data_IF_472883817250
#
_entry.id   IF_472883817250
#
_cell.length_a   1.000
_cell.length_b   1.000
_cell.length_c   1.000
_cell.angle_alpha   90.00
_cell.angle_beta   90.00
_cell.angle_gamma   90.00
#
_symmetry.space_group_name_H-M   'P 1'
#
loop_
_entity.id
_entity.type
_entity.pdbx_description
1 polymer ?
#
# COMPACT_ATOMS: atom_id res chain seq x y z
N UNK A 1 3.28 7.66 19.50
CA UNK A 1 4.04 6.11 19.25
C UNK A 1 4.88 6.44 18.43
N UNK A 2 5.01 6.49 16.77
CA UNK A 2 5.78 6.56 15.86
C UNK A 2 7.38 7.48 16.32
N UNK A 3 7.27 8.95 16.51
CA UNK A 3 8.13 9.47 17.33
C UNK A 3 8.70 8.76 18.64
N UNK A 4 8.18 8.17 19.48
CA UNK A 4 8.81 7.68 20.55
C UNK A 4 9.74 6.47 20.58
N UNK A 5 9.79 6.38 19.64
CA UNK A 5 11.09 5.52 19.43
C UNK A 5 12.45 5.05 19.35
N UNK A 6 12.90 7.13 19.37
CA UNK A 6 13.84 7.63 19.07
C UNK A 6 14.35 8.12 20.65
N UNK A 7 13.65 7.65 22.12
CA UNK A 7 13.96 7.67 23.10
C UNK A 7 14.31 6.61 23.69
N UNK A 8 13.97 5.47 23.00
CA UNK A 8 14.37 4.06 23.30
C UNK A 8 15.87 3.31 22.56
N UNK A 9 16.25 2.51 23.13
CA UNK A 9 16.86 1.52 22.63
C UNK A 9 16.21 0.71 21.63
N UNK A 10 16.93 0.30 19.97
CA UNK A 10 18.36 0.71 20.00
C UNK A 10 18.61 2.40 19.47
N UNK A 11 17.62 2.94 18.99
CA UNK A 11 17.43 4.13 18.50
C UNK A 11 18.15 5.30 19.02
N UNK A 12 18.03 5.80 20.52
CA UNK A 12 18.18 6.50 20.61
C UNK A 12 19.85 6.59 21.11
N UNK A 13 20.47 5.24 20.97
CA UNK A 13 22.05 5.58 20.69
C UNK A 13 22.43 5.87 18.88
N UNK A 14 21.47 5.30 17.95
CA UNK A 14 22.13 5.22 16.55
C UNK A 14 21.81 6.56 16.39
N UNK A 15 22.84 7.48 15.82
CA UNK A 15 22.89 8.71 15.00
C UNK A 15 22.58 8.47 13.59
N UNK A 16 21.82 7.48 13.06
CA UNK A 16 20.86 7.67 11.93
C UNK A 16 19.74 7.41 12.03
N UNK A 17 19.18 6.73 13.64
CA UNK A 17 17.67 6.80 13.92
C UNK A 17 16.55 7.69 13.62
N UNK A 18 17.01 9.07 12.83
CA UNK A 18 16.25 9.65 12.41
C UNK A 18 15.26 9.12 11.21
N UNK A 19 16.33 8.37 10.12
CA UNK A 19 15.58 7.94 8.88
C UNK A 19 14.32 7.34 9.46
N UNK A 20 14.29 7.06 10.82
CA UNK A 20 13.44 5.73 11.11
C UNK A 20 12.25 6.23 11.19
N UNK A 21 11.93 7.30 11.99
CA UNK A 21 10.70 8.06 11.99
C UNK A 21 9.89 9.06 10.71
N UNK A 22 10.76 8.68 9.98
CA UNK A 22 10.46 9.29 8.04
C UNK A 22 8.66 8.42 7.69
N UNK A 23 8.72 8.75 6.66
CA UNK A 23 8.19 8.22 5.61
C UNK A 23 8.94 6.92 4.82
N UNK A 24 9.07 6.37 5.59
CA UNK A 24 10.29 5.19 5.12
C UNK A 24 9.36 3.88 4.57
N UNK A 25 8.27 4.16 4.56
CA UNK A 25 7.49 2.70 4.21
C UNK A 25 5.81 3.64 4.28
N UNK A 26 5.26 2.29 3.55
CA UNK A 26 3.43 2.75 3.66
C UNK A 26 3.10 2.86 5.07
N UNK A 27 3.45 2.08 6.12
CA UNK A 27 2.90 1.93 7.37
C UNK A 27 3.33 3.41 8.25
N UNK A 28 4.57 3.49 7.75
CA UNK A 28 4.69 4.90 8.78
C UNK A 28 4.30 6.02 8.00
N UNK A 29 4.22 5.98 6.91
CA UNK A 29 3.38 7.17 6.12
C UNK A 29 2.13 7.22 6.36
N UNK A 30 1.13 6.03 6.92
CA UNK A 30 -0.24 6.03 7.14
C UNK A 30 -0.42 6.29 8.69
N UNK A 31 0.91 5.79 9.39
CA UNK A 31 0.64 6.51 11.34
C UNK A 31 0.92 7.67 11.24
N UNK A 32 1.90 8.76 10.02
CA UNK A 32 1.94 9.88 9.76
C UNK A 32 0.53 10.40 9.49
N UNK A 33 0.11 9.98 8.23
CA UNK A 33 -0.95 11.11 7.63
C UNK A 33 -2.42 10.56 8.23
N UNK A 34 -2.59 9.24 8.66
CA UNK A 34 -4.08 8.85 8.74
C UNK A 34 -4.66 10.15 9.73
N UNK A 35 -3.74 10.42 10.45
CA UNK A 35 -4.75 11.01 11.83
C UNK A 35 -5.35 12.18 11.34
N UNK A 36 -4.39 13.11 10.21
CA UNK A 36 -4.97 14.24 9.31
C UNK A 36 -5.93 13.88 8.59
N UNK A 37 -6.15 12.70 8.03
CA UNK A 37 -7.07 11.91 6.91
C UNK A 37 -7.94 11.93 7.13
N UNK A 38 -8.38 11.44 8.39
CA UNK A 38 -9.22 11.33 9.48
C UNK A 38 -10.51 12.71 9.80
N UNK A 39 -9.82 13.53 10.69
CA UNK A 39 -9.82 14.89 10.86
C UNK A 39 -9.91 15.73 9.71
N UNK A 40 -9.12 15.96 8.47
CA UNK A 40 -9.17 17.30 7.90
C UNK A 40 -9.48 16.81 6.01
N UNK A 41 -9.17 15.69 5.58
CA UNK A 41 -9.32 15.36 4.46
C UNK A 41 -11.17 15.30 4.34
N UNK A 42 -11.07 16.29 3.00
CA UNK A 42 -12.40 16.09 2.49
C UNK A 42 -12.96 15.49 1.03
N UNK A 43 -11.77 14.28 0.95
CA UNK A 43 -11.19 13.83 -0.30
C UNK A 43 -11.85 12.37 0.60
N UNK A 44 -13.52 11.81 -0.06
CA UNK A 44 -13.65 10.54 0.24
C UNK A 44 -12.82 9.57 -0.12
N UNK A 45 -11.85 9.54 -1.29
CA UNK A 45 -11.06 8.78 -1.75
C UNK A 45 -9.83 8.57 -0.76
N UNK A 46 -9.59 9.64 -0.60
CA UNK A 46 -8.63 9.30 0.63
C UNK A 46 -8.93 8.58 2.09
N UNK A 47 -10.14 8.49 2.69
CA UNK A 47 -10.77 7.81 3.42
C UNK A 47 -11.04 6.59 3.15
N UNK A 48 -11.22 6.33 1.95
CA UNK A 48 -11.55 5.09 1.82
C UNK A 48 -10.09 4.52 1.43
N UNK A 49 -8.85 4.84 1.21
CA UNK A 49 -8.17 4.75 1.17
C UNK A 49 -7.42 4.32 2.83
N UNK A 50 -7.67 5.27 3.75
CA UNK A 50 -7.24 4.95 4.94
C UNK A 50 -7.86 3.53 5.20
N UNK A 51 -9.18 3.58 4.99
CA UNK A 51 -9.72 2.41 5.40
C UNK A 51 -8.90 1.14 4.71
N UNK A 52 -8.98 0.85 3.64
CA UNK A 52 -8.69 -0.27 2.60
C UNK A 52 -7.40 -0.80 2.95
N UNK A 53 -6.10 0.49 3.45
CA UNK A 53 -4.44 0.18 3.43
C UNK A 53 -4.25 0.13 4.74
N UNK A 54 -5.27 0.88 5.75
CA UNK A 54 -5.31 0.51 7.07
C UNK A 54 -5.69 -0.43 7.88
N UNK A 55 -6.95 -1.37 7.14
CA UNK A 55 -6.96 -2.73 7.82
C UNK A 55 -5.70 -3.57 6.91
N UNK A 56 -5.90 -3.38 5.89
CA UNK A 56 -5.04 -5.16 4.97
C UNK A 56 -3.75 -4.72 5.31
N UNK A 57 -3.06 -3.07 5.74
CA UNK A 57 -1.56 -3.08 5.45
C UNK A 57 -1.08 -3.65 7.05
N UNK A 58 -2.02 -3.22 8.01
CA UNK A 58 -2.35 -3.56 9.36
C UNK A 58 -2.04 -5.18 9.58
N UNK A 59 -3.16 -5.59 8.69
CA UNK A 59 -3.50 -7.26 9.48
C UNK A 59 -2.29 -8.01 8.81
N UNK A 60 -1.55 -8.14 7.73
CA UNK A 60 -0.24 -8.43 7.36
C UNK A 60 0.39 -8.16 7.84
N UNK A 61 0.84 -7.02 8.37
CA UNK A 61 2.24 -6.59 9.31
C UNK A 61 1.83 -7.41 10.67
N UNK A 62 0.94 -7.37 11.31
CA UNK A 62 0.08 -8.47 12.37
C UNK A 62 0.63 -10.21 12.41
N UNK A 63 0.22 -10.71 10.68
CA UNK A 63 0.54 -12.00 10.91
C UNK A 63 1.75 -11.98 10.17
N UNK A 64 2.68 -11.21 9.34
CA UNK A 64 3.63 -11.76 9.07
C UNK A 64 5.05 -9.92 9.10
N UNK A 65 5.18 -10.43 10.41
CA UNK A 65 5.87 -9.05 11.34
C UNK A 65 7.59 -9.28 11.31
N UNK A 66 7.67 -8.84 9.74
CA UNK A 66 8.94 -9.49 9.35
C UNK A 66 10.72 -8.56 9.83
N UNK A 67 9.73 -7.14 10.40
CA UNK A 67 10.87 -6.50 10.72
C UNK A 67 11.31 -6.90 12.39
N UNK A 68 10.47 -7.84 12.79
CA UNK A 68 10.15 -8.22 14.45
C UNK A 68 10.59 -10.02 14.63
N UNK A 69 10.83 -10.52 13.43
CA UNK A 69 11.30 -11.70 13.86
C UNK A 69 12.04 -12.61 14.11
N UNK A 70 13.39 -11.55 14.74
CA UNK A 70 14.46 -12.29 15.68
C UNK A 70 14.28 -11.26 16.75
N UNK A 71 13.05 -10.36 17.27
CA UNK A 71 13.05 -9.95 18.56
C UNK A 71 12.22 -10.48 19.39
N UNK A 72 12.68 -10.35 20.93
CA UNK A 72 12.04 -11.08 22.13
C UNK A 72 10.66 -10.43 22.04
N UNK A 73 9.61 -10.97 22.30
CA UNK A 73 8.11 -10.52 22.62
C UNK A 73 7.97 -9.40 23.28
N UNK A 74 8.71 -9.44 24.22
CA UNK A 74 8.65 -7.93 25.58
C UNK A 74 9.46 -7.16 25.08
N UNK A 75 10.12 -7.12 24.18
CA UNK A 75 10.70 -5.69 23.72
C UNK A 75 10.14 -4.40 23.41
N UNK A 76 10.39 -3.29 24.12
CA UNK A 76 9.92 -2.06 23.48
C UNK A 76 9.32 -2.20 21.81
N UNK A 77 10.20 -2.69 21.01
CA UNK A 77 10.25 -2.24 20.06
C UNK A 77 9.44 -3.46 19.21
N UNK A 78 8.84 -4.72 19.53
CA UNK A 78 8.04 -5.66 19.57
C UNK A 78 6.47 -5.18 19.75
N UNK A 79 6.30 -4.87 20.73
CA UNK A 79 5.16 -4.14 21.12
C UNK A 79 4.80 -3.24 20.93
N UNK A 80 5.76 -2.15 20.95
CA UNK A 80 5.55 -0.92 19.48
C UNK A 80 4.82 -1.14 18.38
N UNK A 81 5.52 -2.50 17.44
CA UNK A 81 5.46 -2.59 16.12
C UNK A 81 4.41 -3.19 16.22
N UNK A 82 3.47 -4.26 17.03
CA UNK A 82 2.31 -4.70 17.31
C UNK A 82 1.05 -3.94 17.55
N UNK A 83 1.21 -2.59 18.62
CA UNK A 83 0.28 -1.86 19.04
C UNK A 83 0.30 -0.77 17.75
N UNK A 84 0.90 -0.10 16.91
CA UNK A 84 1.21 0.49 15.98
C UNK A 84 0.05 0.10 14.60
N UNK A 85 0.54 -1.08 14.34
CA UNK A 85 -0.33 -2.24 13.27
C UNK A 85 -1.69 -1.99 14.26
N UNK A 86 -2.04 -2.86 14.99
CA UNK A 86 -3.45 -2.54 15.78
C UNK A 86 -3.97 -0.83 15.70
N UNK A 87 -3.91 -0.18 15.24
CA UNK A 87 -3.91 1.46 16.11
C UNK A 87 -4.43 1.81 13.96
N UNK A 88 -3.96 1.13 13.54
CA UNK A 88 -3.95 1.64 11.98
C UNK A 88 -4.91 0.82 11.31
N UNK A 89 -5.47 -0.38 11.89
CA UNK A 89 -6.75 -1.30 11.65
C UNK A 89 -7.64 -0.59 12.49
N UNK A 90 -7.99 -0.62 13.53
CA UNK A 90 -8.94 -0.19 14.96
C UNK A 90 -9.46 0.80 14.38
N UNK A 91 -8.41 2.31 13.98
CA UNK A 91 -8.73 3.47 13.97
C UNK A 91 -9.87 3.90 12.69
N UNK A 92 -9.05 3.42 11.33
CA UNK A 92 -10.03 3.60 10.06
C UNK A 92 -11.61 2.25 10.16
N UNK A 93 -11.09 1.51 10.78
CA UNK A 93 -12.18 0.47 10.72
C UNK A 93 -13.47 1.10 11.57
N UNK A 94 -13.17 1.61 12.90
CA UNK A 94 -13.93 2.62 13.38
C UNK A 94 -14.59 3.81 12.98
N UNK A 95 -13.92 4.03 12.20
CA UNK A 95 -14.40 5.31 11.29
C UNK A 95 -15.94 5.24 10.21
N UNK A 96 -15.38 3.45 9.57
CA UNK A 96 -16.83 3.10 9.05
C UNK A 96 -17.48 2.45 9.86
N UNK A 97 -17.28 1.74 10.81
CA UNK A 97 -18.00 0.94 11.71
C UNK A 97 -19.38 1.87 12.18
N UNK A 98 -18.47 3.12 12.96
CA UNK A 98 -19.53 4.51 13.41
C UNK A 98 -19.66 5.80 12.37
N UNK A 99 -20.20 4.77 11.73
CA UNK A 99 -20.54 5.83 10.03
C UNK A 99 -19.89 7.13 9.91
N UNK A 100 -19.01 7.50 10.54
CA UNK A 100 -18.26 8.87 10.34
C UNK A 100 -17.83 8.81 8.53
N UNK A 101 -17.67 7.22 7.74
CA UNK A 101 -17.13 7.74 6.46
C UNK A 101 -18.15 6.19 5.98
N UNK A 102 -18.94 6.41 5.08
CA UNK A 102 -19.45 5.39 4.06
C UNK A 102 -18.42 5.12 3.05
N UNK A 103 -18.02 3.93 2.99
CA UNK A 103 -17.56 3.29 1.79
C UNK A 103 -18.48 3.33 0.57
N UNK A 104 -17.75 3.40 -0.53
CA UNK A 104 -18.40 3.33 -2.09
C UNK A 104 -17.63 2.36 -2.24
N UNK A 105 -18.23 1.23 -2.93
CA UNK A 105 -17.27 0.14 -4.10
C UNK A 105 -16.95 0.19 -4.74
N UNK A 106 -17.90 1.63 -5.86
CA UNK A 106 -17.53 2.17 -7.21
C UNK A 106 -16.29 3.20 -7.09
N UNK A 107 -15.81 3.75 -6.27
CA UNK A 107 -14.82 4.70 -6.21
C UNK A 107 -13.18 3.43 -5.88
N UNK A 108 -13.58 2.56 -5.87
CA UNK A 108 -12.06 1.41 -5.11
C UNK A 108 -11.39 1.55 -6.15
N UNK A 109 -11.83 1.77 -7.56
CA UNK A 109 -10.33 2.12 -8.73
C UNK A 109 -9.60 2.74 -8.73
N UNK A 110 -10.09 4.21 -7.96
CA UNK A 110 -9.27 5.53 -7.31
C UNK A 110 -8.58 5.10 -6.25
N UNK A 111 -8.46 3.92 -5.78
CA UNK A 111 -7.61 3.59 -4.23
C UNK A 111 -6.03 3.57 -4.96
N UNK A 112 -5.79 2.30 -5.73
CA UNK A 112 -4.54 2.26 -6.58
C UNK A 112 -3.53 4.10 -6.75
N UNK A 113 -4.19 4.86 -7.31
CA UNK A 113 -4.16 6.17 -7.61
C UNK A 113 -3.54 6.68 -6.07
N UNK A 114 -4.43 7.00 -5.26
CA UNK A 114 -3.69 7.02 -3.88
C UNK A 114 -2.62 6.22 -3.54
N UNK A 115 -2.36 4.83 -3.86
CA UNK A 115 -1.43 4.37 -3.76
C UNK A 115 -0.07 4.58 -4.19
N UNK A 116 -0.15 4.72 -5.40
CA UNK A 116 0.78 5.41 -6.08
C UNK A 116 1.31 6.61 -5.56
N UNK A 117 0.44 7.92 -5.14
CA UNK A 117 0.41 8.57 -4.73
C UNK A 117 1.96 8.70 -3.31
N UNK A 118 1.01 7.59 -2.52
CA UNK A 118 1.96 7.15 -1.11
C UNK A 118 3.56 6.63 -1.58
N UNK A 119 3.26 5.72 -2.47
CA UNK A 119 4.70 5.15 -2.95
C UNK A 119 5.88 6.67 -3.51
N UNK A 120 5.26 7.53 -4.61
CA UNK A 120 6.02 8.46 -4.84
C UNK A 120 6.40 9.08 -3.39
N UNK A 121 5.55 9.49 -2.67
CA UNK A 121 6.75 10.03 -1.26
C UNK A 121 7.65 9.54 -0.76
N UNK A 122 7.50 8.07 -0.78
CA UNK A 122 8.29 6.99 -0.29
C UNK A 122 9.52 7.27 -0.71
N UNK A 123 9.18 7.35 -1.97
CA UNK A 123 10.75 7.37 -3.23
C UNK A 123 11.00 8.92 -2.63
N UNK A 124 10.59 9.81 -2.70
CA UNK A 124 11.13 11.14 -2.52
C UNK A 124 11.74 11.51 -1.13
N UNK A 125 10.88 10.77 0.19
CA UNK A 125 11.57 11.05 1.36
C UNK A 125 12.97 9.87 1.42
N UNK A 126 12.94 8.58 0.36
CA UNK A 126 14.37 8.03 0.43
C UNK A 126 15.43 8.84 -0.18
N UNK A 127 15.01 9.36 -1.54
CA UNK A 127 15.52 10.60 -2.27
C UNK A 127 16.84 11.87 -1.54
N UNK A 128 16.00 12.33 -0.55
CA UNK A 128 15.97 13.01 0.48
C UNK A 128 16.82 12.48 1.72
N UNK A 129 16.97 11.54 2.25
CA UNK A 129 17.34 10.89 3.25
C UNK A 129 18.87 10.50 2.82
N UNK A 130 18.87 9.95 1.34
CA UNK A 130 20.22 10.00 0.61
C UNK A 130 21.20 10.67 0.67
N UNK A 131 20.30 11.81 0.22
CA UNK A 131 21.38 13.28 0.12
C UNK A 131 21.31 13.80 1.19
N UNK A 132 21.30 13.97 2.26
CA UNK A 132 21.38 14.45 3.52
C UNK A 132 22.32 13.52 4.08
N UNK A 133 22.70 12.29 3.69
CA UNK A 133 23.80 11.66 4.55
C UNK A 133 23.20 10.71 5.63
N UNK A 134 21.69 10.90 5.97
CA UNK A 134 21.19 9.97 6.84
C UNK A 134 20.93 8.22 6.50
N UNK A 135 21.35 8.26 4.93
CA UNK A 135 21.31 6.73 4.76
C UNK A 135 22.62 6.47 3.27
N UNK A 136 23.20 5.63 4.05
CA UNK A 136 23.90 5.57 2.79
C UNK A 136 24.15 4.57 1.52
N UNK A 137 24.59 5.63 0.44
CA UNK A 137 24.08 4.62 -1.12
C UNK A 137 24.72 3.33 -0.81
N UNK A 138 24.13 2.08 -0.72
CA UNK A 138 24.54 0.79 -0.46
C UNK A 138 25.30 0.51 -2.47
N UNK A 139 26.28 0.25 -2.39
CA UNK A 139 26.87 -0.02 -3.21
C UNK A 139 26.71 1.12 -4.55
N UNK A 140 26.15 2.27 -4.33
CA UNK A 140 25.98 3.17 -5.50
C UNK A 140 24.48 3.04 -6.20
N UNK A 141 23.79 2.42 -5.65
CA UNK A 141 22.52 2.07 -6.64
C UNK A 141 21.53 2.73 -5.36
N UNK A 142 20.58 3.33 -5.55
CA UNK A 142 19.43 3.86 -4.68
C UNK A 142 18.45 3.12 -5.31
N UNK A 143 18.22 2.55 -6.19
CA UNK A 143 17.08 1.62 -6.84
C UNK A 143 17.58 0.36 -6.58
N UNK A 144 18.65 -0.30 -5.84
CA UNK A 144 18.70 -2.07 -5.57
C UNK A 144 17.32 -2.57 -5.12
N UNK A 145 16.80 -3.26 -5.54
CA UNK A 145 15.60 -4.12 -5.04
C UNK A 145 16.26 -5.05 -4.21
N UNK A 146 17.17 -5.59 -3.61
CA UNK A 146 16.94 -6.44 -2.60
C UNK A 146 17.85 -5.71 -1.05
N UNK A 147 17.59 -4.52 -1.19
CA UNK A 147 17.71 -3.41 -0.37
C UNK A 147 16.70 -3.84 0.76
N UNK A 148 17.11 -4.18 2.50
CA UNK A 148 15.71 -3.97 3.31
C UNK A 148 14.94 -2.74 3.80
N UNK A 149 15.03 -2.06 2.42
CA UNK A 149 14.23 -0.29 2.46
C UNK A 149 13.71 -0.35 1.12
N UNK A 150 12.96 -1.73 0.31
CA UNK A 150 12.26 -2.16 -0.65
C UNK A 150 11.11 -2.69 -0.01
N UNK A 151 10.75 -2.87 1.10
CA UNK A 151 9.38 -2.95 1.92
C UNK A 151 8.28 -3.19 1.36
N UNK A 152 7.91 -1.86 0.54
CA UNK A 152 7.12 -1.47 -0.59
C UNK A 152 6.98 -1.97 -1.66
N UNK A 153 8.14 -2.86 -2.00
CA UNK A 153 8.19 -3.26 -3.67
C UNK A 153 8.76 -2.23 -4.30
N UNK A 154 8.76 -0.84 -4.25
CA UNK A 154 8.86 0.21 -5.17
C UNK A 154 9.82 -0.12 -6.29
N UNK A 155 10.97 -1.01 -5.65
CA UNK A 155 12.16 -0.68 -7.11
C UNK A 155 12.14 -2.25 -7.41
N UNK A 156 11.54 -3.58 -6.94
CA UNK A 156 11.09 -4.38 -7.88
C UNK A 156 10.81 -5.31 -6.44
N UNK A 157 10.68 -6.92 -6.55
CA UNK A 157 10.29 -8.14 -5.66
C UNK A 157 11.32 -7.90 -4.90
N UNK A 158 11.24 -8.26 -3.55
CA UNK A 158 11.75 -8.57 -2.72
C UNK A 158 12.67 -9.99 -2.33
N UNK A 159 13.85 -10.53 -3.00
CA UNK A 159 14.04 -11.99 -3.20
C UNK A 159 13.28 -13.27 -2.09
N UNK A 160 13.24 -12.47 -0.94
CA UNK A 160 12.85 -13.52 0.36
C UNK A 160 10.97 -13.65 0.07
N UNK A 161 10.01 -13.15 -0.53
CA UNK A 161 9.09 -14.00 -1.19
C UNK A 161 8.84 -14.84 -2.16
N UNK A 162 9.82 -15.11 -2.45
CA UNK A 162 9.53 -16.59 -3.63
C UNK A 162 8.79 -16.47 -4.72
N UNK A 163 7.50 -17.62 -4.33
CA UNK A 163 6.35 -17.69 -4.92
C UNK A 163 5.48 -16.30 -5.53
N UNK A 164 5.70 -15.32 -4.62
CA UNK A 164 4.95 -13.86 -5.00
C UNK A 164 6.25 -13.34 -6.26
N UNK A 165 6.86 -13.69 -6.29
CA UNK A 165 7.59 -13.08 -7.24
C UNK A 165 7.44 -13.18 -8.92
N UNK A 166 7.19 -14.68 -9.10
CA UNK A 166 6.75 -15.03 -10.22
C UNK A 166 5.12 -14.78 -10.54
N UNK A 167 4.68 -14.68 -9.96
CA UNK A 167 3.17 -13.98 -10.06
C UNK A 167 2.99 -12.43 -10.52
N UNK A 168 4.04 -11.91 -9.50
CA UNK A 168 3.65 -10.56 -9.56
C UNK A 168 4.49 -10.20 -11.45
N UNK A 169 5.36 -10.95 -11.68
CA UNK A 169 6.30 -11.19 -13.08
C UNK A 169 5.23 -11.35 -14.12
N UNK A 170 4.22 -12.22 -13.96
CA UNK A 170 3.36 -12.35 -14.83
C UNK A 170 2.13 -11.23 -15.11
N UNK A 171 2.09 -10.82 -14.03
CA UNK A 171 1.15 -9.51 -13.84
C UNK A 171 1.86 -8.40 -14.55
N UNK A 172 2.97 -8.19 -14.72
CA UNK A 172 3.56 -7.62 -15.03
C UNK A 172 4.04 -7.42 -16.96
N UNK A 173 3.90 -6.56 -17.26
CA UNK A 173 3.62 -5.86 -18.97
C UNK A 173 5.71 -5.81 -18.89
N UNK A 174 6.19 -6.46 -20.26
CA UNK A 174 7.47 -7.03 -20.27
C UNK A 174 8.12 -5.46 -20.34
N UNK A 175 7.33 -4.64 -20.83
CA UNK A 175 7.91 -3.50 -21.30
C UNK A 175 8.48 -2.66 -19.80
N UNK A 176 7.77 -2.83 -18.73
CA UNK A 176 8.25 -2.10 -17.53
C UNK A 176 9.13 -2.61 -16.57
N UNK A 177 9.78 -4.02 -17.17
CA UNK A 177 10.86 -4.79 -16.59
C UNK A 177 12.09 -4.71 -17.68
N UNK A 178 12.10 -3.78 -18.74
CA UNK A 178 13.36 -3.14 -19.26
C UNK A 178 13.46 -1.89 -19.44
N UNK A 179 14.78 -1.92 -19.63
CA UNK A 179 15.26 -0.12 -19.23
C UNK A 179 14.77 0.07 -20.92
N UNK A 180 14.68 1.38 -21.04
CA UNK A 180 13.56 1.69 -22.38
C UNK A 180 14.89 2.36 -23.42
N UNK A 181 15.98 3.48 -22.62
CA UNK A 181 16.83 4.01 -23.34
C UNK A 181 18.11 4.32 -22.42
N UNK A 182 18.97 5.14 -23.24
CA UNK A 182 20.15 4.97 -22.60
C UNK A 182 21.58 3.95 -22.69
N UNK A 183 22.34 4.11 -21.80
CA UNK A 183 23.36 3.33 -21.80
C UNK A 183 23.07 1.85 -21.81
N UNK A 184 22.13 2.08 -21.14
CA UNK A 184 21.69 0.46 -20.26
C UNK A 184 20.33 -0.17 -20.84
N UNK A 185 19.99 0.36 -22.07
CA UNK A 185 18.81 0.26 -22.78
C UNK A 185 18.83 -1.23 -23.14
N UNK A 186 18.05 -2.28 -23.03
CA UNK A 186 17.17 -3.68 -23.22
C UNK A 186 17.84 -4.53 -22.21
N UNK A 187 18.59 -3.66 -20.81
CA UNK A 187 18.51 -5.11 -19.88
C UNK A 187 17.43 -5.05 -18.99
N UNK A 188 17.47 -5.95 -17.93
CA UNK A 188 15.80 -6.30 -17.34
C UNK A 188 16.53 -5.28 -15.90
N UNK A 189 15.42 -4.90 -15.78
CA UNK A 189 15.32 -3.71 -14.42
C UNK A 189 13.61 -3.43 -14.12
N UNK A 190 13.63 -3.38 -13.23
CA UNK A 190 12.10 -2.75 -12.62
C UNK A 190 12.06 -1.40 -12.76
N UNK A 191 11.29 -1.01 -13.30
CA UNK A 191 10.94 0.22 -13.34
C UNK A 191 10.60 0.78 -11.79
N UNK A 192 11.02 1.71 -11.00
CA UNK A 192 10.59 2.17 -9.80
C UNK A 192 8.88 2.80 -9.92
N UNK A 193 8.19 2.67 -9.21
CA UNK A 193 6.62 2.36 -9.11
C UNK A 193 5.93 1.79 -10.34
N UNK A 194 6.55 1.88 -11.55
CA UNK A 194 6.14 1.70 -12.82
C UNK A 194 5.77 0.26 -13.40
N UNK A 195 6.44 -0.55 -12.81
CA UNK A 195 6.17 -1.93 -12.74
C UNK A 195 4.84 -2.26 -11.45
N UNK A 196 4.54 -1.79 -10.88
CA UNK A 196 3.73 -2.37 -10.03
C UNK A 196 1.81 -1.51 -10.68
N UNK A 197 2.10 -1.04 -11.67
CA UNK A 197 1.11 -0.37 -12.13
C UNK A 197 -0.50 -1.31 -12.45
N UNK A 198 0.22 -2.86 -13.16
CA UNK A 198 -0.67 -3.33 -13.63
C UNK A 198 -0.88 -4.10 -12.46
N UNK A 199 -0.07 -5.06 -11.94
CA UNK A 199 -0.25 -5.42 -10.40
C UNK A 199 -1.32 -5.19 -9.77
N UNK A 200 -1.04 -3.94 -9.13
CA UNK A 200 -1.95 -3.47 -8.28
C UNK A 200 -3.05 -2.96 -8.97
N UNK A 201 -3.47 -2.68 -9.50
CA UNK A 201 -4.94 -2.52 -10.45
C UNK A 201 -5.56 -3.70 -10.52
N UNK A 202 -4.89 -4.53 -10.89
CA UNK A 202 -5.78 -6.36 -10.52
C UNK A 202 -6.12 -6.85 -9.19
N UNK A 203 -4.41 -6.46 -8.44
CA UNK A 203 -5.04 -7.03 -7.24
C UNK A 203 -5.53 -6.14 -6.05
N UNK A 204 -5.77 -4.92 -6.12
CA UNK A 204 -5.75 -3.97 -5.17
C UNK A 204 -7.75 -3.61 -4.96
N UNK A 205 -8.08 -3.62 -5.96
CA UNK A 205 -9.38 -3.23 -6.65
C UNK A 205 -10.38 -4.64 -5.70
N UNK A 206 -9.94 -5.94 -6.37
CA UNK A 206 -10.63 -7.17 -5.82
C UNK A 206 -10.60 -7.09 -4.31
N UNK A 207 -9.87 -6.48 -3.96
CA UNK A 207 -9.40 -7.01 -2.19
C UNK A 207 -10.08 -5.92 -1.54
N UNK A 208 -10.11 -4.41 -2.44
CA UNK A 208 -10.85 -3.03 -1.90
C UNK A 208 -12.07 -4.08 -1.92
N UNK A 209 -12.76 -4.94 -2.91
CA UNK A 209 -13.85 -4.68 -2.93
C UNK A 209 -14.92 -5.84 -2.02
N UNK A 210 -14.16 -7.26 -2.04
CA UNK A 210 -14.07 -7.34 -0.52
C UNK A 210 -14.73 -7.31 0.46
N UNK A 211 -12.98 -6.40 0.54
CA UNK A 211 -13.44 -5.35 2.43
C UNK A 211 -14.73 -4.76 2.61
N UNK A 212 -15.10 -4.29 1.48
CA UNK A 212 -16.02 -3.09 1.05
C UNK A 212 -17.63 -4.27 1.57
N UNK A 213 -17.46 -5.21 0.76
CA UNK A 213 -18.54 -5.93 0.67
C UNK A 213 -19.90 -5.89 1.96
N UNK A 214 -18.90 -5.91 3.50
CA UNK A 214 -20.12 -5.87 4.86
C UNK A 214 -21.06 -4.79 4.84
N UNK A 215 -20.49 -3.93 3.89
CA UNK A 215 -21.24 -2.45 4.21
C UNK A 215 -21.61 -2.06 3.04
N UNK A 216 -21.49 -2.47 1.93
CA UNK A 216 -21.79 -1.89 1.00
C UNK A 216 -23.08 -3.21 0.25
N UNK A 217 -23.30 -4.32 1.07
CA UNK A 217 -24.23 -5.37 0.35
C UNK A 217 -25.67 -4.70 -0.43
N UNK A 218 -26.40 -3.61 0.28
CA UNK A 218 -27.66 -3.22 -0.52
C UNK A 218 -27.24 -2.25 -1.84
N UNK A 219 -26.28 -1.50 -2.36
CA UNK A 219 -25.91 -0.87 -3.13
C UNK A 219 -25.44 -1.49 -4.24
N UNK A 220 -24.81 -3.03 -3.85
CA UNK A 220 -24.24 -3.87 -4.79
C UNK A 220 -25.78 -4.38 -5.25
N UNK A 221 -26.39 -5.01 -4.59
CA UNK A 221 -27.88 -5.92 -5.07
C UNK A 221 -28.54 -5.36 -5.66
N UNK A 222 -28.60 -3.77 -5.49
CA UNK A 222 -29.03 -2.50 -6.32
C UNK A 222 -28.67 -2.90 -7.52
N UNK A 223 -27.22 -2.63 -7.94
CA UNK A 223 -26.59 -2.22 -8.91
C UNK A 223 -26.71 -3.78 -10.06
N UNK A 224 -26.28 -4.85 -9.33
CA UNK A 224 -27.20 -6.06 -9.82
C UNK A 224 -28.29 -6.27 -10.70
N UNK A 225 -29.55 -5.58 -9.24
CA UNK A 225 -30.58 -5.62 -10.05
C UNK A 225 -31.05 -4.99 -11.57
N UNK A 226 -30.11 -3.84 -11.47
CA UNK A 226 -30.38 -3.07 -12.42
C UNK A 226 -29.60 -3.75 -13.75
N UNK A 227 -28.02 -3.94 -13.69
CA UNK A 227 -27.95 -5.10 -14.75
C UNK A 227 -28.78 -6.06 -15.59
N UNK A 228 -29.00 -7.07 -14.92
CA UNK A 228 -30.26 -7.94 -14.78
C UNK A 228 -31.04 -7.30 -16.01
N UNK A 229 -31.87 -6.16 -15.16
CA UNK A 229 -32.92 -5.66 -15.79
C UNK A 229 -32.54 -5.21 -17.01
N UNK A 230 -31.50 -4.43 -17.34
CA UNK A 230 -30.61 -3.93 -18.37
C UNK A 230 -30.44 -4.74 -19.93
N UNK A 231 -29.85 -6.30 -19.48
CA UNK A 231 -29.69 -7.30 -20.36
C UNK A 231 -30.61 -7.74 -21.06
N UNK A 232 -31.80 -7.88 -20.09
CA UNK A 232 -33.12 -8.45 -19.85
C UNK A 232 -33.87 -7.76 -21.17
N UNK A 233 -33.71 -6.29 -20.96
CA UNK A 233 -34.26 -5.05 -22.26
C UNK A 233 -33.12 -5.23 -23.35
N UNK A 234 -32.34 -5.55 -23.35
CA UNK A 234 -31.20 -5.11 -24.66
C UNK A 234 -31.69 -6.95 -25.57
N UNK A 235 -32.06 -8.25 -24.60
CA UNK A 235 -32.23 -9.46 -25.13
C UNK A 235 -33.75 -9.42 -25.66
N UNK A 236 -34.56 -9.02 -25.22
CA UNK A 236 -35.90 -8.40 -25.68
C UNK A 236 -36.21 -7.70 -27.29
N UNK A 237 -35.22 -6.73 -27.06
CA UNK A 237 -35.23 -5.19 -27.91
C UNK A 237 -34.41 -6.30 -29.45
N UNK A 238 -33.33 -7.52 -29.17
CA UNK A 238 -32.91 -7.96 -30.13
C UNK A 238 -33.78 -8.89 -30.90
N UNK A 239 -34.26 -9.64 -30.05
CA UNK A 239 -35.14 -10.30 -30.55
C UNK A 239 -36.52 -9.78 -31.20
N UNK A 240 -36.99 -8.34 -31.35
CA UNK A 240 -37.85 -7.50 -32.03
C UNK A 240 -37.09 -7.21 -33.03
N UNK A 241 -35.88 -7.09 -33.32
CA UNK A 241 -35.52 -6.38 -34.61
C UNK A 241 -35.21 -8.11 -35.49
N UNK A 242 -34.84 -8.95 -34.66
CA UNK A 242 -35.19 -10.20 -36.24
C UNK A 242 -36.56 -10.93 -36.14
#
# INVERSE_FOLDING_TARGET
MHFLKLVFPPYNTDPLAFRKVTAENICALSTLTFPFIFLLAKSLVLKDYMFYFGVMSGVVALLFPLEQLNNDFFRFETIRFYFAHIVLIIGPYLMVYTNHHQLNYRRIYKVPLVFFAVLGIIVVNEVILTEIGLVPLRGSDLFDPKGYRNFSMIFGVVPELGFTEEFLRLLTPKVFLKIPFGEYAGRDKYWPLIWLVVPTYILIPPLCFLLSWPWEKEHIKQDFKHLVNKINNQIILFKEEK
#
